data_IF_209730803185
#
_entry.id   IF_209730803185
#
_cell.length_a   1.000
_cell.length_b   1.000
_cell.length_c   1.000
_cell.angle_alpha   90.00
_cell.angle_beta   90.00
_cell.angle_gamma   90.00
#
_symmetry.space_group_name_H-M   'P 1'
#
loop_
_entity.id
_entity.type
_entity.pdbx_description
1 polymer ?
#
# COMPACT_ATOMS: atom_id res chain seq x y z
N UNK A 1 -32.54 -10.43 1.95
CA UNK A 1 -31.57 -9.97 1.31
C UNK A 1 -30.84 -8.49 1.90
N UNK A 2 -29.68 -7.77 2.46
CA UNK A 2 -29.01 -6.74 3.03
C UNK A 2 -28.94 -6.22 1.42
N UNK A 3 -30.05 -4.66 1.45
CA UNK A 3 -29.64 -3.84 0.43
C UNK A 3 -28.29 -3.24 0.04
N UNK A 4 -28.05 -3.16 -0.83
CA UNK A 4 -26.98 -1.95 -1.34
C UNK A 4 -27.38 -0.62 -1.44
N UNK A 5 -26.64 0.39 -0.82
CA UNK A 5 -26.96 1.97 -1.12
C UNK A 5 -26.29 2.42 -1.37
N UNK A 6 -26.20 3.22 -2.59
CA UNK A 6 -24.90 3.85 -2.93
C UNK A 6 -25.37 5.26 -3.09
N UNK A 7 -24.32 6.37 -2.72
CA UNK A 7 -24.75 7.83 -2.06
C UNK A 7 -24.03 8.58 -3.12
N UNK A 8 -24.74 9.39 -3.92
CA UNK A 8 -24.96 10.05 -5.17
C UNK A 8 -24.16 11.56 -4.80
N UNK A 9 -23.22 12.32 -4.81
CA UNK A 9 -22.84 13.40 -4.56
C UNK A 9 -23.48 13.90 -5.72
N UNK A 10 -23.72 15.40 -5.37
CA UNK A 10 -24.04 16.77 -5.90
C UNK A 10 -22.76 16.43 -7.55
N UNK A 11 -23.12 16.57 -8.73
CA UNK A 11 -22.31 16.44 -10.10
C UNK A 11 -21.54 15.28 -10.03
N UNK A 12 -22.20 14.23 -9.26
CA UNK A 12 -21.64 13.03 -9.76
C UNK A 12 -22.23 11.61 -10.14
N UNK A 13 -23.46 12.07 -10.65
CA UNK A 13 -24.33 11.45 -11.36
C UNK A 13 -23.94 10.42 -12.29
N UNK A 14 -22.97 10.78 -13.35
CA UNK A 14 -23.00 10.04 -14.47
C UNK A 14 -21.46 8.56 -13.59
N UNK A 15 -21.06 9.15 -12.84
CA UNK A 15 -20.03 8.05 -12.31
C UNK A 15 -21.13 7.06 -11.27
N UNK A 16 -22.19 7.58 -10.69
CA UNK A 16 -23.39 6.66 -10.00
C UNK A 16 -23.84 5.97 -11.08
N UNK A 17 -24.54 6.04 -11.84
CA UNK A 17 -25.09 5.70 -13.32
C UNK A 17 -24.41 4.74 -13.81
N UNK A 18 -23.00 5.02 -14.11
CA UNK A 18 -21.92 4.03 -14.57
C UNK A 18 -21.78 2.70 -13.21
N UNK A 19 -21.27 2.77 -11.86
CA UNK A 19 -21.83 2.38 -11.30
C UNK A 19 -22.67 0.89 -11.11
N UNK A 20 -23.97 1.64 -11.44
CA UNK A 20 -24.95 0.98 -10.77
C UNK A 20 -25.12 -0.39 -11.98
N UNK A 21 -25.27 -0.04 -13.24
CA UNK A 21 -24.89 -0.42 -14.41
C UNK A 21 -24.19 -1.68 -14.23
N UNK A 22 -22.76 -1.54 -13.82
CA UNK A 22 -21.58 -2.18 -13.87
C UNK A 22 -21.42 -3.40 -13.01
N UNK A 23 -22.74 -2.74 -11.12
CA UNK A 23 -23.34 -3.76 -10.19
C UNK A 23 -24.42 -4.63 -10.69
N UNK A 24 -24.99 -4.20 -11.60
CA UNK A 24 -26.44 -5.05 -12.84
C UNK A 24 -26.06 -6.05 -13.62
N UNK A 25 -24.66 -5.99 -14.39
CA UNK A 25 -24.06 -6.57 -15.57
C UNK A 25 -23.32 -7.82 -14.30
N UNK A 26 -22.79 -7.13 -13.39
CA UNK A 26 -21.88 -8.44 -13.12
C UNK A 26 -22.50 -9.36 -12.00
N UNK A 27 -23.59 -9.23 -11.38
CA UNK A 27 -24.18 -9.81 -10.15
C UNK A 27 -25.73 -9.56 -10.23
N UNK A 28 -26.55 -8.72 -11.08
CA UNK A 28 -28.04 -8.58 -11.14
C UNK A 28 -28.19 -7.50 -9.87
N UNK A 29 -27.53 -7.10 -8.93
CA UNK A 29 -27.62 -5.85 -7.86
C UNK A 29 -27.95 -4.75 -8.60
N UNK A 30 -28.68 -4.24 -8.20
CA UNK A 30 -29.05 -2.87 -8.23
C UNK A 30 -29.40 -1.79 -7.04
N UNK A 31 -28.17 -1.01 -6.35
CA UNK A 31 -27.57 -0.35 -5.61
C UNK A 31 -29.12 0.62 -5.58
N UNK A 32 -29.82 0.96 -4.14
CA UNK A 32 -30.48 2.01 -4.10
C UNK A 32 -29.87 3.48 -3.85
N UNK A 33 -29.86 4.42 -4.83
CA UNK A 33 -29.19 5.40 -5.26
C UNK A 33 -29.69 6.21 -4.07
N UNK A 34 -29.12 6.91 -3.27
CA UNK A 34 -29.61 8.43 -2.62
C UNK A 34 -28.75 9.37 -3.09
N UNK A 35 -29.53 10.37 -3.69
CA UNK A 35 -28.95 11.58 -4.07
C UNK A 35 -28.65 12.76 -2.74
N UNK A 36 -27.59 13.14 -3.10
CA UNK A 36 -27.14 14.55 -1.90
C UNK A 36 -27.09 16.07 -2.49
N UNK A 37 -27.95 16.48 -1.78
CA UNK A 37 -28.14 17.96 -2.51
C UNK A 37 -26.66 18.53 -2.08
N UNK A 38 -27.20 19.87 -3.14
CA UNK A 38 -25.16 20.97 -2.76
C UNK A 38 -25.65 21.31 -1.53
N UNK A 39 -26.80 22.14 -1.54
CA UNK A 39 -27.35 22.94 0.00
C UNK A 39 -26.84 22.08 1.23
N UNK A 40 -27.12 20.54 1.40
CA UNK A 40 -26.98 19.73 2.56
C UNK A 40 -25.20 19.82 2.73
N UNK A 41 -24.71 19.97 1.38
CA UNK A 41 -23.38 19.47 1.81
C UNK A 41 -22.87 20.72 2.17
N UNK A 42 -22.82 21.76 1.32
CA UNK A 42 -22.73 23.32 1.83
C UNK A 42 -23.23 24.02 3.00
N UNK A 43 -24.83 23.77 3.61
CA UNK A 43 -24.64 23.29 5.38
C UNK A 43 -24.28 22.10 6.01
N UNK A 44 -23.50 21.67 5.60
CA UNK A 44 -22.35 20.91 6.33
C UNK A 44 -20.77 21.64 6.44
N UNK A 45 -20.39 22.04 5.56
CA UNK A 45 -19.09 22.90 5.36
C UNK A 45 -19.13 23.78 6.21
N UNK A 46 -20.41 24.67 6.34
CA UNK A 46 -20.68 25.86 7.06
C UNK A 46 -20.34 25.53 8.71
N UNK A 47 -20.52 24.27 8.79
CA UNK A 47 -20.93 23.90 10.55
C UNK A 47 -19.93 23.23 10.65
N UNK A 48 -19.11 23.05 9.72
CA UNK A 48 -17.78 22.54 10.29
C UNK A 48 -16.26 22.54 9.07
N UNK A 49 -16.06 23.87 9.16
CA UNK A 49 -14.64 24.87 8.86
C UNK A 49 -13.49 23.79 9.04
N UNK A 50 -13.01 23.66 7.90
CA UNK A 50 -11.69 22.25 7.83
C UNK A 50 -12.37 21.28 7.56
N UNK A 51 -13.08 20.66 7.28
CA UNK A 51 -13.29 18.99 7.43
C UNK A 51 -13.89 18.54 5.66
N UNK A 52 -12.67 18.09 5.10
CA UNK A 52 -13.05 17.33 3.57
C UNK A 52 -13.64 16.44 3.92
N UNK A 53 -14.94 16.38 3.23
CA UNK A 53 -15.67 15.48 3.13
C UNK A 53 -16.36 14.65 3.78
N UNK A 54 -16.37 14.47 5.12
CA UNK A 54 -17.40 14.26 6.12
C UNK A 54 -19.13 13.98 6.19
N UNK A 55 -18.95 15.31 5.04
CA UNK A 55 -20.86 15.69 5.06
C UNK A 55 -21.82 14.79 4.43
N UNK A 56 -21.36 13.94 3.42
CA UNK A 56 -21.55 12.80 2.57
C UNK A 56 -22.31 11.53 3.03
N UNK A 57 -21.49 11.48 3.88
CA UNK A 57 -21.30 9.76 5.15
C UNK A 57 -22.69 10.41 6.03
N UNK A 58 -22.30 11.52 6.71
CA UNK A 58 -23.08 11.63 7.88
C UNK A 58 -24.76 12.22 7.28
N UNK A 59 -25.14 12.67 6.51
CA UNK A 59 -26.05 13.00 6.14
C UNK A 59 -27.14 11.84 4.98
N UNK A 60 -26.32 10.99 4.51
CA UNK A 60 -27.18 9.84 3.41
C UNK A 60 -26.82 8.59 4.99
N UNK A 61 -26.22 8.35 5.60
CA UNK A 61 -26.15 7.11 7.10
C UNK A 61 -27.41 7.63 7.12
N UNK A 62 -27.51 9.06 8.00
CA UNK A 62 -28.86 9.29 8.74
C UNK A 62 -29.84 9.10 7.55
N UNK A 63 -29.79 9.56 6.47
CA UNK A 63 -31.26 9.34 5.66
C UNK A 63 -31.10 7.71 5.65
N UNK A 64 -30.21 6.89 5.28
CA UNK A 64 -30.54 5.52 5.29
C UNK A 64 -31.13 4.56 6.69
N UNK A 65 -30.41 5.52 7.39
CA UNK A 65 -30.88 5.19 9.00
C UNK A 65 -32.23 4.91 9.07
N UNK A 66 -33.43 6.35 9.14
CA UNK A 66 -34.16 6.40 8.91
C UNK A 66 -35.31 5.64 8.45
N UNK A 67 -34.55 5.54 6.62
CA UNK A 67 -35.05 4.61 5.69
C UNK A 67 -35.37 3.31 5.66
N UNK A 68 -34.68 2.24 6.77
CA UNK A 68 -34.05 0.74 6.64
C UNK A 68 -34.56 0.70 8.21
N UNK A 69 -34.86 1.47 8.77
CA UNK A 69 -35.45 1.08 10.18
C UNK A 69 -35.25 -0.44 10.64
N UNK A 70 -34.31 -0.44 11.15
CA UNK A 70 -33.78 -1.95 11.80
C UNK A 70 -32.89 -3.18 11.11
N UNK A 71 -33.13 -2.54 9.96
CA UNK A 71 -32.52 -3.40 9.01
C UNK A 71 -30.66 -2.71 8.30
N UNK A 72 -30.17 -4.08 8.79
CA UNK A 72 -29.05 -3.88 8.07
C UNK A 72 -28.78 -3.34 6.85
N UNK A 73 -27.62 -2.65 6.03
CA UNK A 73 -27.42 -2.27 4.98
C UNK A 73 -25.74 -2.25 4.51
N UNK A 74 -25.59 -2.28 3.09
CA UNK A 74 -24.17 -1.98 3.22
C UNK A 74 -24.05 -0.72 2.02
N UNK A 75 -23.09 0.50 2.76
CA UNK A 75 -22.96 1.25 2.34
C UNK A 75 -21.86 1.72 0.98
N UNK A 76 -22.31 2.47 -0.18
CA UNK A 76 -21.23 2.16 -1.23
C UNK A 76 -20.98 3.74 -1.37
N UNK A 77 -19.50 4.14 -1.90
CA UNK A 77 -19.71 5.43 -2.45
C UNK A 77 -19.01 5.37 -3.84
N UNK A 78 -19.34 6.29 -4.99
CA UNK A 78 -19.30 6.34 -5.99
C UNK A 78 -18.07 5.91 -6.46
N UNK A 79 -16.77 5.79 -5.68
CA UNK A 79 -15.22 5.59 -5.92
C UNK A 79 -15.32 4.00 -5.61
N UNK A 80 -16.22 3.24 -4.89
CA UNK A 80 -16.21 1.41 -4.80
C UNK A 80 -16.57 1.13 -6.02
N UNK A 81 -15.60 0.01 -6.28
CA UNK A 81 -15.52 -0.96 -7.60
C UNK A 81 -15.72 -2.24 -7.22
N UNK A 82 -17.04 -2.97 -7.35
CA UNK A 82 -17.41 -4.22 -6.95
C UNK A 82 -16.85 -5.25 -8.11
N UNK A 83 -15.62 -6.31 -7.69
CA UNK A 83 -15.04 -6.75 -8.66
C UNK A 83 -15.21 -8.40 -9.07
N UNK A 84 -16.05 -8.90 -8.83
CA UNK A 84 -16.49 -10.29 -8.40
C UNK A 84 -17.97 -10.53 -8.66
N UNK A 85 -18.59 -11.60 -9.23
CA UNK A 85 -19.80 -11.72 -9.46
C UNK A 85 -19.93 -12.98 -7.88
N UNK A 86 -21.31 -12.15 -7.40
CA UNK A 86 -21.43 -12.84 -6.15
C UNK A 86 -21.34 -12.23 -4.86
N UNK A 87 -20.69 -11.36 -4.95
CA UNK A 87 -19.66 -9.65 -3.95
C UNK A 87 -20.83 -9.91 -2.81
N UNK A 88 -22.15 -9.01 -2.88
CA UNK A 88 -22.65 -8.55 -1.80
C UNK A 88 -23.00 -9.85 -1.58
N UNK A 89 -23.66 -11.21 -2.07
CA UNK A 89 -24.01 -12.31 -1.10
C UNK A 89 -22.77 -12.71 -0.36
N UNK A 90 -21.25 -13.14 -0.98
CA UNK A 90 -20.41 -13.42 -0.21
C UNK A 90 -20.20 -12.46 1.55
N UNK A 91 -20.09 -10.97 0.86
CA UNK A 91 -20.08 -10.23 1.86
C UNK A 91 -21.07 -10.05 3.06
N UNK A 92 -22.40 -10.31 2.30
CA UNK A 92 -23.23 -10.45 3.61
C UNK A 92 -22.98 -11.71 4.21
N UNK A 93 -22.72 -13.24 3.72
CA UNK A 93 -22.31 -13.97 4.63
C UNK A 93 -21.24 -13.62 5.33
N UNK A 94 -20.39 -13.22 4.98
CA UNK A 94 -19.18 -12.94 6.16
C UNK A 94 -19.55 -11.91 7.01
N UNK A 95 -20.41 -11.12 6.69
CA UNK A 95 -21.67 -10.27 8.13
C UNK A 95 -21.73 -10.59 9.04
N UNK A 96 -22.61 -11.53 8.41
CA UNK A 96 -23.35 -12.69 9.35
C UNK A 96 -22.61 -13.48 10.07
N UNK A 97 -21.10 -13.97 9.79
CA UNK A 97 -20.66 -14.71 10.47
C UNK A 97 -19.75 -13.80 11.37
N UNK A 98 -19.44 -12.98 11.28
CA UNK A 98 -18.69 -11.74 12.12
C UNK A 98 -19.58 -11.25 13.98
N UNK A 99 -20.85 -11.81 13.39
CA UNK A 99 -21.74 -10.86 14.36
C UNK A 99 -21.58 -9.89 15.07
N UNK A 100 -20.83 -8.93 14.45
CA UNK A 100 -20.51 -7.20 14.61
C UNK A 100 -21.74 -6.53 14.11
N UNK A 101 -22.15 -5.24 14.75
CA UNK A 101 -22.78 -4.18 14.14
C UNK A 101 -22.59 -3.59 12.86
N UNK A 102 -21.00 -3.54 13.03
CA UNK A 102 -19.89 -2.91 11.53
C UNK A 102 -19.55 -3.70 11.17
N UNK A 103 -19.28 -4.20 9.57
CA UNK A 103 -18.18 -4.66 9.27
C UNK A 103 -17.73 -3.61 8.07
N UNK A 104 -16.18 -3.90 8.16
CA UNK A 104 -15.86 -2.39 7.26
C UNK A 104 -14.30 -3.45 6.88
N UNK A 105 -13.44 -2.50 5.71
CA UNK A 105 -12.60 -3.12 5.69
C UNK A 105 -11.30 -3.53 6.77
N UNK A 106 -9.94 -4.14 6.42
CA UNK A 106 -9.32 -4.75 7.39
C UNK A 106 -7.94 -3.83 7.44
N UNK A 107 -8.31 -3.19 6.19
CA UNK A 107 -7.03 -2.37 5.82
C UNK A 107 -7.00 -1.20 6.43
N UNK A 108 -6.04 -0.56 7.46
CA UNK A 108 -6.06 0.51 8.65
C UNK A 108 -4.63 1.49 8.02
N UNK A 109 -5.41 3.18 7.50
CA UNK A 109 -4.46 3.77 7.75
C UNK A 109 -3.43 4.51 8.52
N UNK A 110 -2.25 4.17 8.37
CA UNK A 110 -1.42 4.65 9.62
C UNK A 110 -0.86 6.16 9.13
N UNK A 111 -1.09 7.17 9.78
CA UNK A 111 -0.92 6.99 11.21
C UNK A 111 -2.50 6.80 11.87
N UNK A 112 -3.33 6.99 11.34
CA UNK A 112 -4.81 7.41 12.06
C UNK A 112 -6.06 5.98 12.46
N UNK A 113 -5.33 5.54 11.89
CA UNK A 113 -6.38 3.88 12.21
C UNK A 113 -8.09 3.86 10.88
N UNK A 114 -7.85 4.89 9.91
CA UNK A 114 -9.31 5.18 9.83
C UNK A 114 -8.92 3.74 8.99
N UNK A 115 -10.65 3.71 8.80
CA UNK A 115 -11.59 2.90 8.45
C UNK A 115 -12.33 3.33 7.21
N UNK A 116 -12.35 2.98 5.79
CA UNK A 116 -12.78 4.09 4.76
C UNK A 116 -14.68 3.41 5.40
N UNK A 117 -15.00 4.80 4.63
CA UNK A 117 -16.80 4.35 4.74
C UNK A 117 -17.37 3.60 4.50
N UNK A 118 -17.19 2.77 3.59
CA UNK A 118 -17.82 1.19 2.89
C UNK A 118 -17.78 -0.15 3.63
N UNK A 119 -18.77 -0.54 4.11
CA UNK A 119 -19.01 -1.44 4.90
C UNK A 119 -20.72 -2.07 4.85
N UNK A 120 -21.22 -2.73 5.53
CA UNK A 120 -22.70 -2.91 6.58
C UNK A 120 -22.19 -2.26 7.67
N UNK A 121 -23.27 -1.35 7.99
CA UNK A 121 -24.38 -0.61 8.97
C UNK A 121 -25.47 -1.28 9.96
N UNK A 122 -25.62 -1.23 11.13
CA UNK A 122 -27.12 -1.68 11.26
C UNK A 122 -28.17 -0.79 10.64
N UNK A 123 -28.98 -1.39 11.03
CA UNK A 123 -30.16 -0.48 10.78
C UNK A 123 -30.74 0.59 11.55
N UNK A 124 -30.37 0.67 12.88
CA UNK A 124 -30.45 1.80 14.04
C UNK A 124 -28.62 1.84 14.21
N UNK A 125 -28.11 2.35 13.35
CA UNK A 125 -27.06 3.76 13.09
C UNK A 125 -27.33 4.56 13.21
N UNK A 126 -28.27 5.66 13.29
CA UNK A 126 -28.93 6.90 13.77
C UNK A 126 -28.60 7.10 15.14
N UNK A 127 -28.66 6.10 15.79
CA UNK A 127 -28.89 6.40 17.35
C UNK A 127 -26.92 6.27 17.58
N UNK A 128 -26.10 6.31 16.89
CA UNK A 128 -24.82 5.78 16.76
C UNK A 128 -23.88 6.70 16.36
N UNK A 129 -24.61 7.30 15.44
CA UNK A 129 -24.19 8.71 14.55
C UNK A 129 -24.08 10.06 15.65
N UNK A 130 -22.99 10.28 16.15
CA UNK A 130 -23.45 12.17 16.34
C UNK A 130 -23.79 12.89 15.51
N UNK A 131 -24.26 14.12 16.70
CA UNK A 131 -24.97 15.39 15.52
C UNK A 131 -23.98 16.37 15.05
N UNK A 132 -23.15 16.07 15.55
CA UNK A 132 -22.06 16.62 15.30
C UNK A 132 -20.38 16.10 15.59
N UNK A 133 -19.59 16.00 14.83
CA UNK A 133 -18.34 15.15 14.76
C UNK A 133 -17.22 16.49 14.39
N UNK A 134 -16.50 16.53 15.61
CA UNK A 134 -14.86 16.96 15.62
C UNK A 134 -14.64 17.11 14.26
N UNK A 135 -13.33 17.59 14.73
CA UNK A 135 -12.14 17.65 13.22
C UNK A 135 -12.27 16.34 12.57
N UNK A 136 -13.06 15.22 12.73
CA UNK A 136 -12.66 14.17 12.08
C UNK A 136 -13.59 13.75 11.58
N UNK A 137 -13.46 12.64 10.62
CA UNK A 137 -14.54 12.02 9.78
C UNK A 137 -15.17 10.99 10.84
N UNK A 138 -16.47 10.90 9.74
CA UNK A 138 -17.19 9.17 10.65
C UNK A 138 -17.01 8.16 10.87
N UNK A 139 -15.67 7.94 10.03
CA UNK A 139 -14.76 6.96 9.97
C UNK A 139 -13.98 6.57 11.34
N UNK A 140 -13.21 7.69 11.40
CA UNK A 140 -12.22 7.75 12.57
C UNK A 140 -13.40 8.38 13.87
N UNK A 141 -14.14 8.38 13.85
CA UNK A 141 -15.07 8.97 15.19
C UNK A 141 -15.29 7.37 15.46
N UNK A 142 -15.83 6.33 14.65
CA UNK A 142 -15.93 5.25 14.77
C UNK A 142 -15.05 4.18 15.21
N UNK A 143 -13.93 4.56 14.60
CA UNK A 143 -12.85 3.80 15.61
C UNK A 143 -12.21 3.97 17.11
N UNK A 144 -12.49 5.57 16.93
CA UNK A 144 -12.62 5.77 18.32
C UNK A 144 -12.90 5.61 19.60
N UNK A 145 -14.59 5.51 19.36
CA UNK A 145 -15.65 5.92 20.07
C UNK A 145 -16.30 4.54 20.06
N UNK A 146 -15.95 3.55 19.12
CA UNK A 146 -17.27 2.22 19.19
C UNK A 146 -16.36 1.33 18.62
N UNK A 147 -14.89 1.26 18.85
CA UNK A 147 -13.82 0.22 18.47
C UNK A 147 -14.61 -1.65 18.23
N UNK A 148 -14.92 -1.99 19.95
CA UNK A 148 -15.44 -3.22 20.40
C UNK A 148 -16.98 -3.47 19.08
N UNK A 149 -17.47 -2.46 18.42
CA UNK A 149 -19.05 -3.10 17.69
C UNK A 149 -18.35 -3.07 16.30
N UNK A 150 -17.44 -3.13 15.89
CA UNK A 150 -16.60 -3.21 14.39
C UNK A 150 -16.10 -4.25 14.23
N UNK A 151 -16.54 -5.04 13.49
CA UNK A 151 -15.93 -6.21 12.63
C UNK A 151 -14.96 -5.79 11.64
N UNK A 152 -14.26 -6.73 10.99
CA UNK A 152 -12.94 -6.64 9.96
C UNK A 152 -12.93 -7.22 9.01
N UNK A 153 -12.93 -6.45 7.45
CA UNK A 153 -12.88 -8.26 6.45
C UNK A 153 -11.85 -7.65 5.51
N UNK A 154 -10.59 -8.41 5.21
CA UNK A 154 -9.90 -8.66 4.11
C UNK A 154 -10.99 -8.27 2.73
N UNK A 155 -12.33 -8.69 2.62
CA UNK A 155 -12.73 -8.28 1.26
C UNK A 155 -13.23 -7.72 0.39
N UNK A 156 -12.68 -6.44 1.47
CA UNK A 156 -13.06 -4.72 1.42
C UNK A 156 -11.56 -4.49 1.56
N UNK A 157 -11.25 -3.91 0.15
CA UNK A 157 -9.78 -3.07 0.18
C UNK A 157 -10.13 -2.01 -0.15
N UNK A 158 -9.24 -0.88 0.24
CA UNK A 158 -8.81 -0.23 0.16
C UNK A 158 -7.56 0.80 -0.21
N UNK A 159 -7.73 1.66 -1.99
CA UNK A 159 -6.21 1.80 -2.12
C UNK A 159 -6.12 3.19 -1.37
N UNK A 160 -4.72 3.36 -0.76
CA UNK A 160 -4.34 4.73 0.03
C UNK A 160 -3.48 5.21 -0.88
N UNK A 161 -3.70 5.93 -1.85
CA UNK A 161 -2.85 6.99 -2.78
C UNK A 161 -3.81 7.49 -3.59
N UNK A 162 -3.91 8.78 -2.93
CA UNK A 162 -4.67 9.76 -3.83
C UNK A 162 -5.55 9.62 -5.28
N UNK A 163 -6.24 9.98 -5.47
CA UNK A 163 -7.00 9.79 -6.63
C UNK A 163 -8.02 11.46 -6.35
N UNK A 164 -7.67 12.17 -7.61
CA UNK A 164 -8.53 13.06 -7.78
C UNK A 164 -9.86 12.60 -8.36
N UNK A 165 -11.00 12.26 -8.21
CA UNK A 165 -12.27 11.36 -8.48
C UNK A 165 -13.36 12.27 -9.27
N UNK A 166 -12.53 13.59 -9.30
CA UNK A 166 -13.53 15.13 -9.93
C UNK A 166 -13.23 14.65 -11.13
N UNK A 167 -13.99 13.87 -12.03
CA UNK A 167 -13.82 13.32 -13.34
C UNK A 167 -13.25 11.15 -13.74
N UNK A 168 -13.25 10.95 -12.65
CA UNK A 168 -13.53 9.29 -13.09
C UNK A 168 -14.67 8.86 -13.52
N UNK A 169 -15.39 8.67 -14.07
CA UNK A 169 -16.93 8.43 -14.38
C UNK A 169 -16.34 6.69 -14.72
N UNK A 170 -15.64 6.05 -14.43
CA UNK A 170 -15.49 4.40 -14.67
C UNK A 170 -15.52 3.57 -13.66
N UNK A 171 -16.47 2.35 -13.36
CA UNK A 171 -16.16 1.22 -12.74
C UNK A 171 -15.33 0.35 -13.01
N UNK A 172 -14.64 0.40 -13.91
CA UNK A 172 -13.62 -0.77 -13.71
C UNK A 172 -12.21 -0.09 -13.65
N UNK A 173 -11.31 -0.93 -12.99
CA UNK A 173 -10.31 -0.74 -12.16
C UNK A 173 -9.38 -0.13 -13.53
N UNK A 174 -8.40 0.89 -13.58
CA UNK A 174 -7.19 1.05 -14.33
C UNK A 174 -6.17 -0.19 -14.00
N UNK A 175 -5.25 -0.66 -15.51
CA UNK A 175 -4.16 -1.70 -15.30
C UNK A 175 -3.28 -1.16 -13.69
N UNK A 176 -3.05 -0.19 -13.51
CA UNK A 176 -2.33 0.18 -12.35
C UNK A 176 -3.16 -0.59 -11.18
N UNK A 177 -4.10 -0.39 -10.82
CA UNK A 177 -5.19 -0.46 -9.74
C UNK A 177 -5.13 -2.18 -9.31
N UNK A 178 -5.71 -2.58 -10.78
CA UNK A 178 -5.35 -4.20 -10.91
C UNK A 178 -4.55 -4.53 -10.41
N UNK A 179 -3.23 -3.79 -10.27
CA UNK A 179 -2.14 -5.03 -9.83
C UNK A 179 -1.81 -5.27 -8.21
N UNK A 180 -2.75 -3.64 -7.64
CA UNK A 180 -3.18 -3.55 -5.89
C UNK A 180 -3.89 -4.31 -5.83
N UNK A 181 -4.66 -5.44 -6.57
CA UNK A 181 -5.69 -5.81 -5.65
C UNK A 181 -5.78 -7.25 -4.81
N UNK A 182 -5.84 -7.44 -3.69
CA UNK A 182 -5.40 -8.95 -2.90
C UNK A 182 -6.80 -9.93 -4.09
N UNK A 183 -6.53 -11.37 -3.88
CA UNK A 183 -7.18 -12.00 -4.59
C UNK A 183 -8.47 -12.51 -4.54
N UNK A 184 -9.15 -12.22 -2.78
CA UNK A 184 -10.14 -12.61 -1.95
C UNK A 184 -10.55 -11.06 -2.00
N UNK A 185 -9.84 -9.91 -2.78
CA UNK A 185 -10.99 -8.42 -2.46
C UNK A 185 -12.29 -9.25 -3.31
N UNK A 186 -13.05 -8.90 -2.99
CA UNK A 186 -14.44 -8.42 -3.65
C UNK A 186 -15.11 -6.95 -3.99
N UNK A 187 -14.99 -5.96 -3.34
CA UNK A 187 -14.85 -4.53 -3.14
C UNK A 187 -13.72 -3.75 -3.32
N UNK A 188 -13.48 -2.74 -4.16
CA UNK A 188 -12.07 -2.09 -4.21
C UNK A 188 -12.75 -0.19 -4.33
N UNK A 189 -12.26 0.15 -2.89
CA UNK A 189 -12.30 1.57 -2.70
C UNK A 189 -10.72 2.33 -2.95
N UNK A 190 -11.38 3.24 -4.18
CA UNK A 190 -10.51 4.14 -4.62
C UNK A 190 -9.74 5.10 -3.46
N UNK A 191 -8.95 5.64 -3.81
CA UNK A 191 -8.01 6.15 -2.62
C UNK A 191 -8.10 7.98 -3.63
N UNK A 192 -8.82 9.04 -3.00
CA UNK A 192 -9.21 10.52 -3.62
C UNK A 192 -8.01 11.11 -3.62
N UNK A 193 -6.46 10.54 -3.72
CA UNK A 193 -5.77 10.96 -4.29
C UNK A 193 -4.45 10.70 -4.57
N UNK A 194 -4.52 9.28 -5.58
CA UNK A 194 -3.60 8.94 -6.81
C UNK A 194 -4.15 10.18 -7.99
N UNK A 195 -4.36 11.30 -8.32
CA UNK A 195 -4.34 12.08 -9.63
C UNK A 195 -4.28 11.26 -10.95
N UNK A 196 -5.08 10.12 -10.80
CA UNK A 196 -5.01 9.32 -12.16
C UNK A 196 -6.38 9.87 -12.63
N UNK A 197 -6.48 10.90 -13.33
CA UNK A 197 -7.01 11.40 -14.37
C UNK A 197 -6.73 11.16 -15.37
N UNK A 198 -7.20 10.14 -15.95
CA UNK A 198 -6.96 9.35 -17.56
C UNK A 198 -6.06 10.14 -18.32
N UNK A 199 -5.34 11.18 -17.55
CA UNK A 199 -4.09 11.70 -18.87
C UNK A 199 -3.04 11.19 -18.02
N UNK A 200 -2.21 9.87 -18.90
CA UNK A 200 -0.73 9.72 -18.84
C UNK A 200 0.25 10.69 -17.55
N UNK A 201 0.35 10.35 -16.63
CA UNK A 201 1.13 11.52 -15.42
C UNK A 201 2.34 11.94 -16.33
N UNK A 202 2.14 13.28 -16.38
CA UNK A 202 3.53 13.81 -17.29
C UNK A 202 4.76 14.10 -16.18
N UNK A 203 4.46 14.18 -14.64
CA UNK A 203 5.33 14.24 -13.94
C UNK A 203 6.63 13.52 -14.09
N UNK A 204 8.04 13.78 -14.69
CA UNK A 204 9.18 13.55 -15.10
C UNK A 204 9.82 13.41 -13.13
N UNK A 205 10.51 12.45 -12.98
CA UNK A 205 11.45 12.12 -11.89
C UNK A 205 12.89 11.88 -12.35
N UNK A 206 13.76 12.03 -11.45
CA UNK A 206 15.23 11.62 -11.48
C UNK A 206 15.85 11.21 -10.50
N UNK A 207 16.37 10.01 -10.48
CA UNK A 207 17.57 9.91 -9.35
C UNK A 207 18.39 9.51 -9.81
N UNK A 208 19.48 9.48 -8.87
CA UNK A 208 20.70 8.53 -9.15
C UNK A 208 21.57 7.60 -7.92
N UNK A 209 20.41 7.19 -7.24
CA UNK A 209 21.19 6.29 -5.74
C UNK A 209 21.20 5.13 -5.86
N UNK A 210 21.53 4.37 -5.33
CA UNK A 210 21.49 2.50 -5.31
C UNK A 210 20.25 2.05 -5.67
N UNK A 211 19.94 1.24 -5.64
CA UNK A 211 18.93 -0.15 -5.87
C UNK A 211 18.05 0.08 -5.01
N UNK A 212 18.67 0.00 -3.47
CA UNK A 212 17.45 0.48 -2.33
C UNK A 212 16.91 2.06 -2.33
N UNK A 213 17.96 2.56 -2.62
CA UNK A 213 17.63 4.13 -2.86
C UNK A 213 16.17 4.65 -3.66
N UNK A 214 16.48 3.97 -4.83
CA UNK A 214 15.17 3.53 -6.20
C UNK A 214 14.14 3.37 -5.19
N UNK A 215 14.54 1.95 -5.19
CA UNK A 215 12.85 1.60 -3.94
C UNK A 215 12.34 2.64 -3.66
N UNK A 216 12.94 2.52 -2.45
CA UNK A 216 12.79 3.39 -1.40
C UNK A 216 12.19 4.99 -1.77
N UNK A 217 12.33 5.40 -2.68
CA UNK A 217 11.85 6.40 -3.70
C UNK A 217 10.08 6.44 -4.35
N UNK A 218 9.61 5.17 -4.60
CA UNK A 218 8.53 4.61 -5.30
C UNK A 218 7.37 5.23 -4.46
N UNK A 219 7.45 5.00 -3.13
CA UNK A 219 6.05 5.49 -2.34
C UNK A 219 6.20 6.73 -2.55
N UNK A 220 7.53 8.03 -2.78
CA UNK A 220 6.95 9.66 -3.19
C UNK A 220 6.77 9.46 -4.09
N UNK A 221 7.00 8.74 -5.25
CA UNK A 221 6.75 9.08 -6.76
C UNK A 221 4.81 8.18 -6.60
N UNK A 222 4.79 7.49 -6.16
CA UNK A 222 3.15 7.11 -5.73
C UNK A 222 2.76 8.36 -5.43
N UNK A 223 2.85 8.74 -4.15
CA UNK A 223 2.46 10.25 -4.01
C UNK A 223 2.16 11.06 -4.63
N UNK A 224 2.54 11.58 -5.42
CA UNK A 224 2.86 12.95 -6.35
C UNK A 224 2.18 12.24 -7.82
N UNK A 225 2.10 11.32 -7.71
CA UNK A 225 0.38 10.95 -9.21
C UNK A 225 1.29 10.05 -10.15
N UNK A 226 2.69 9.55 -10.02
CA UNK A 226 3.43 8.85 -11.01
C UNK A 226 4.06 9.27 -12.10
N UNK A 227 4.23 8.86 -12.97
CA UNK A 227 5.22 9.30 -14.23
C UNK A 227 6.14 8.69 -14.68
N UNK A 228 6.80 9.59 -14.92
CA UNK A 228 8.49 8.59 -16.23
C UNK A 228 9.35 9.29 -15.17
N UNK A 229 10.33 7.72 -14.33
CA UNK A 229 11.76 7.47 -14.07
C UNK A 229 12.82 8.23 -14.71
N UNK A 230 13.36 9.12 -14.62
CA UNK A 230 15.00 8.97 -15.14
C UNK A 230 15.92 8.33 -14.27
N UNK A 231 16.71 7.74 -14.52
CA UNK A 231 17.83 7.01 -13.49
C UNK A 231 18.98 7.32 -13.97
N UNK A 232 20.05 8.19 -13.83
CA UNK A 232 21.05 8.34 -13.76
C UNK A 232 22.51 7.87 -12.93
N UNK A 233 23.63 8.11 -13.57
CA UNK A 233 24.94 7.54 -12.94
C UNK A 233 25.40 8.69 -11.71
N UNK A 234 25.41 8.07 -10.27
CA UNK A 234 25.98 9.37 -9.35
C UNK A 234 26.84 10.29 -10.00
N UNK A 235 26.91 11.47 -9.39
CA UNK A 235 28.23 12.34 -9.41
C UNK A 235 29.22 11.86 -8.86
N UNK A 236 30.24 11.90 -10.04
CA UNK A 236 32.00 11.23 -9.36
C UNK A 236 32.28 11.64 -8.65
N UNK A 237 32.90 11.17 -7.43
CA UNK A 237 33.28 11.52 -5.66
C UNK A 237 32.37 11.11 -4.77
N UNK A 238 31.09 11.24 -5.33
CA UNK A 238 29.59 11.01 -3.61
C UNK A 238 30.25 10.04 -2.75
N UNK A 239 30.22 8.71 -3.45
CA UNK A 239 30.47 7.55 -2.90
C UNK A 239 31.40 6.80 -3.84
N UNK A 240 32.68 6.50 -3.74
CA UNK A 240 33.37 5.80 -4.49
C UNK A 240 33.72 4.36 -4.68
N UNK A 241 32.53 3.51 -3.56
CA UNK A 241 32.56 1.95 -3.98
C UNK A 241 31.25 1.88 -4.58
N UNK A 242 30.74 2.92 -5.56
CA UNK A 242 29.35 2.30 -5.95
C UNK A 242 29.65 2.35 -7.47
N UNK A 243 28.83 1.04 -7.77
CA UNK A 243 29.20 0.45 -9.44
C UNK A 243 28.06 1.08 -10.15
N UNK A 244 28.59 1.68 -10.95
CA UNK A 244 27.50 2.68 -12.40
C UNK A 244 26.27 2.24 -12.51
N UNK A 245 25.24 3.11 -12.37
CA UNK A 245 23.71 2.76 -12.72
C UNK A 245 23.74 1.80 -14.13
N UNK A 246 24.05 2.48 -15.02
CA UNK A 246 24.07 1.94 -16.79
C UNK A 246 24.52 0.74 -16.98
N UNK A 247 25.30 -0.17 -15.69
CA UNK A 247 25.90 -1.40 -15.73
C UNK A 247 25.05 -1.86 -14.74
N UNK A 248 23.77 -1.60 -13.58
CA UNK A 248 23.03 -2.34 -13.36
C UNK A 248 21.60 -1.64 -13.37
N UNK A 249 21.00 -1.33 -14.56
CA UNK A 249 19.72 -0.68 -14.79
C UNK A 249 19.07 -2.48 -15.52
N UNK A 250 20.19 -3.44 -16.05
CA UNK A 250 19.15 -4.80 -16.14
C UNK A 250 18.93 -5.61 -14.78
N UNK A 251 19.08 -5.28 -13.81
CA UNK A 251 19.05 -5.82 -12.40
C UNK A 251 17.38 -5.25 -11.78
N UNK A 252 17.28 -3.76 -12.39
CA UNK A 252 16.13 -3.09 -11.34
C UNK A 252 15.11 -2.60 -12.26
N UNK A 253 15.44 -2.60 -13.76
CA UNK A 253 14.17 -2.22 -14.49
C UNK A 253 13.33 -3.04 -14.98
N UNK A 254 13.84 -4.53 -14.95
CA UNK A 254 12.78 -5.36 -15.24
C UNK A 254 11.28 -5.22 -13.61
N UNK A 255 11.44 -4.57 -12.72
CA UNK A 255 11.11 -4.52 -11.49
C UNK A 255 10.38 -3.05 -11.79
N UNK A 256 10.56 -2.07 -11.81
CA UNK A 256 10.18 -1.16 -12.14
C UNK A 256 9.27 -0.37 -13.14
N UNK A 257 9.60 -1.52 -14.60
CA UNK A 257 8.77 -1.85 -15.77
C UNK A 257 7.02 -2.57 -15.04
N UNK A 258 6.96 -2.87 -13.89
CA UNK A 258 5.72 -2.87 -13.09
C UNK A 258 5.15 -2.45 -12.53
N UNK A 259 5.99 -1.21 -12.10
CA UNK A 259 5.14 -0.55 -11.00
C UNK A 259 4.27 0.43 -11.47
N UNK A 260 2.95 0.29 -11.31
CA UNK A 260 1.67 0.75 -12.25
C UNK A 260 1.72 2.25 -12.17
N UNK A 261 2.49 2.87 -11.45
CA UNK A 261 2.22 4.37 -11.60
C UNK A 261 3.55 5.17 -12.13
N UNK A 262 4.46 4.13 -12.89
CA UNK A 262 5.64 4.33 -13.83
C UNK A 262 5.37 4.40 -14.83
N UNK A 263 4.97 5.11 -15.45
CA UNK A 263 4.78 5.60 -17.07
C UNK A 263 5.83 5.28 -18.12
N UNK A 264 6.41 5.36 -17.71
CA UNK A 264 8.18 4.80 -18.06
C UNK A 264 9.56 5.27 -17.57
N UNK A 265 10.69 3.95 -17.58
CA UNK A 265 11.59 4.02 -16.99
C UNK A 265 12.61 4.06 -18.41
N UNK A 266 13.71 5.20 -17.90
CA UNK A 266 14.84 5.64 -18.87
C UNK A 266 16.66 5.42 -18.19
N UNK A 267 17.31 4.80 -18.31
CA UNK A 267 18.64 5.32 -17.84
C UNK A 267 19.14 6.49 -18.83
N UNK A 268 19.42 7.46 -18.31
CA UNK A 268 20.03 8.79 -19.11
C UNK A 268 21.81 9.15 -18.22
N UNK A 269 22.62 9.11 -19.16
CA UNK A 269 24.12 9.10 -18.58
C UNK A 269 24.37 11.06 -18.50
N UNK A 270 23.37 11.78 -19.04
CA UNK A 270 22.79 13.40 -18.85
C UNK A 270 21.90 13.69 -18.45
N UNK A 271 21.57 14.23 -17.27
CA UNK A 271 20.42 14.37 -16.20
C UNK A 271 19.70 15.66 -17.04
N UNK A 272 18.30 15.09 -17.69
CA UNK A 272 17.57 15.98 -18.13
C UNK A 272 16.98 16.94 -17.07
N UNK A 273 16.09 18.30 -17.53
CA UNK A 273 15.41 19.26 -16.83
C UNK A 273 14.29 18.45 -16.72
N UNK A 274 13.88 17.91 -15.23
CA UNK A 274 12.82 17.52 -15.03
C UNK A 274 12.06 17.83 -13.42
N UNK A 275 11.16 17.69 -13.35
CA UNK A 275 9.77 18.28 -12.16
C UNK A 275 10.28 17.60 -10.52
N UNK A 276 10.60 16.76 -10.42
CA UNK A 276 11.17 16.58 -9.10
C UNK A 276 12.58 15.84 -9.14
N UNK A 277 13.45 16.23 -8.72
CA UNK A 277 15.20 15.66 -8.74
C UNK A 277 15.17 15.39 -7.13
N UNK A 278 15.80 14.38 -6.72
CA UNK A 278 16.15 13.35 -6.03
C UNK A 278 17.45 12.83 -5.48
N UNK A 279 18.19 13.40 -6.64
CA UNK A 279 19.61 13.67 -6.99
C UNK A 279 20.59 13.97 -5.30
N UNK A 280 20.28 14.78 -4.87
CA UNK A 280 20.57 15.81 -3.95
C UNK A 280 20.05 15.06 -2.37
N UNK A 281 19.21 13.99 -2.38
CA UNK A 281 18.88 13.66 -1.04
C UNK A 281 19.81 13.43 0.13
N UNK A 282 20.79 12.84 -0.35
CA UNK A 282 21.97 12.89 0.76
C UNK A 282 22.44 13.98 1.88
N UNK A 283 21.97 15.08 1.05
CA UNK A 283 22.48 16.85 1.77
C UNK A 283 21.41 16.47 2.84
N UNK A 284 19.77 15.90 2.84
CA UNK A 284 19.47 15.98 4.08
C UNK A 284 19.11 14.42 4.73
N UNK A 285 19.90 13.70 4.66
CA UNK A 285 20.28 12.21 4.85
C UNK A 285 20.71 12.18 6.76
N UNK A 286 19.90 11.29 7.35
CA UNK A 286 20.32 11.09 8.82
C UNK A 286 19.89 9.95 9.21
N UNK A 287 21.11 9.37 9.53
CA UNK A 287 20.96 7.43 9.79
C UNK A 287 19.52 6.98 10.67
N UNK A 288 19.49 7.98 11.73
CA UNK A 288 17.94 8.31 12.17
C UNK A 288 16.62 8.09 11.71
N UNK A 289 16.61 8.24 10.48
CA UNK A 289 15.70 8.37 9.72
C UNK A 289 15.26 7.44 8.09
N UNK A 290 14.49 7.12 7.88
CA UNK A 290 14.54 6.06 6.77
C UNK A 290 14.62 6.71 5.13
N UNK A 291 15.35 5.86 4.56
CA UNK A 291 15.77 6.21 2.99
C UNK A 291 14.46 7.06 2.70
N UNK A 292 13.49 6.85 2.63
CA UNK A 292 11.77 7.35 1.80
C UNK A 292 11.89 8.72 3.05
N UNK A 293 11.82 8.76 4.21
CA UNK A 293 11.87 9.78 5.01
C UNK A 293 13.27 11.05 4.68
N UNK A 294 14.22 10.85 4.49
CA UNK A 294 15.26 11.52 4.04
C UNK A 294 15.00 11.98 2.65
N UNK A 295 14.56 11.56 1.52
CA UNK A 295 14.19 11.36 0.58
C UNK A 295 13.11 12.62 0.61
N UNK A 296 11.74 12.22 1.03
CA UNK A 296 10.95 13.04 1.73
C UNK A 296 11.00 14.78 1.89
N UNK A 297 11.98 14.33 2.86
CA UNK A 297 12.50 15.73 3.64
C UNK A 297 13.35 16.63 3.16
N UNK A 298 14.23 16.61 1.69
CA UNK A 298 14.74 16.71 1.11
C UNK A 298 13.45 17.79 -0.06
N UNK A 299 12.96 17.18 -0.59
CA UNK A 299 11.82 17.52 -1.44
C UNK A 299 10.68 18.65 -0.48
N UNK A 300 11.05 18.78 0.73
CA UNK A 300 9.86 19.70 1.65
C UNK A 300 8.71 18.55 1.73
N UNK A 301 8.57 17.83 1.73
CA UNK A 301 7.21 16.32 1.61
C UNK A 301 7.65 16.28 3.27
N UNK A 302 6.52 16.56 4.14
CA UNK A 302 6.07 16.02 5.85
C UNK A 302 6.25 14.87 6.02
N UNK A 303 5.23 14.60 5.13
CA UNK A 303 4.49 12.53 5.54
C UNK A 303 4.66 12.22 3.95
N UNK A 304 4.75 10.92 4.08
CA UNK A 304 4.55 9.78 3.21
C UNK A 304 3.95 8.72 3.44
N UNK A 305 2.95 7.75 2.43
CA UNK A 305 2.26 7.03 2.92
C UNK A 305 3.05 5.51 2.83
N UNK A 306 3.49 4.65 3.72
CA UNK A 306 4.13 3.97 3.80
C UNK A 306 3.83 2.15 3.41
N UNK A 307 2.05 2.45 3.34
CA UNK A 307 1.58 1.51 2.69
C UNK A 307 2.52 0.71 1.36
N UNK A 308 2.21 -0.90 1.12
CA UNK A 308 2.81 -1.77 0.22
C UNK A 308 2.57 -1.03 -0.85
N UNK A 309 3.41 -0.67 -1.64
CA UNK A 309 4.19 0.31 -2.71
C UNK A 309 4.82 -0.63 -3.99
N UNK A 310 4.56 -1.87 -3.68
CA UNK A 310 4.88 -2.98 -4.56
C UNK A 310 4.19 -3.72 -4.54
N UNK A 311 3.66 -4.51 -5.98
CA UNK A 311 3.14 -5.74 -6.07
C UNK A 311 3.44 -6.00 -7.21
N UNK A 312 3.80 -7.76 -6.78
CA UNK A 312 4.56 -8.42 -7.71
C UNK A 312 3.81 -10.41 -7.68
N UNK A 313 4.16 -10.84 -8.81
CA UNK A 313 3.31 -12.19 -9.13
C UNK A 313 4.46 -12.84 -7.85
N UNK A 314 3.81 -14.13 -6.88
CA UNK A 314 3.99 -14.98 -6.01
C UNK A 314 4.70 -16.00 -6.71
N UNK A 315 6.41 -16.36 -6.77
CA UNK A 315 7.12 -17.24 -7.37
C UNK A 315 6.30 -18.48 -5.77
N UNK A 316 6.07 -19.57 -6.61
CA UNK A 316 5.57 -21.31 -6.18
C UNK A 316 6.58 -21.84 -5.60
N UNK A 317 7.94 -21.31 -5.81
CA UNK A 317 9.12 -22.15 -5.64
C UNK A 317 9.25 -21.95 -4.32
N UNK A 318 9.53 -21.00 -4.12
CA UNK A 318 9.44 -20.21 -2.47
C UNK A 318 8.34 -20.52 -1.53
N UNK A 319 6.96 -21.07 -2.08
CA UNK A 319 5.88 -21.55 -1.00
C UNK A 319 6.47 -22.52 0.10
N UNK A 320 5.88 -21.85 1.63
CA UNK A 320 6.20 -22.33 3.04
C UNK A 320 7.65 -22.47 3.16
N UNK A 321 8.72 -21.10 2.40
CA UNK A 321 10.08 -21.33 2.29
C UNK A 321 10.16 -20.10 3.36
N UNK A 322 11.52 -19.72 3.83
CA UNK A 322 11.85 -18.45 4.45
C UNK A 322 13.19 -18.28 3.19
N UNK A 323 13.14 -17.36 2.52
CA UNK A 323 13.88 -16.48 2.00
C UNK A 323 14.81 -15.34 2.63
N UNK A 324 16.35 -15.85 2.71
CA UNK A 324 17.19 -15.17 3.26
C UNK A 324 18.00 -14.67 2.36
N UNK A 325 18.28 -13.79 2.50
CA UNK A 325 19.53 -12.80 1.62
C UNK A 325 20.46 -11.88 2.83
N UNK A 326 21.56 -12.27 2.68
CA UNK A 326 22.86 -10.98 3.71
C UNK A 326 24.31 -10.64 2.36
N UNK A 327 23.49 -9.71 2.41
CA UNK A 327 25.06 -8.58 1.51
C UNK A 327 26.38 -8.35 2.75
N UNK A 328 27.52 -7.88 2.24
CA UNK A 328 28.60 -7.93 2.78
C UNK A 328 28.60 -6.38 3.69
N UNK A 329 27.66 -5.41 3.34
CA UNK A 329 27.20 -4.38 4.22
C UNK A 329 26.50 -4.58 5.08
N UNK A 330 26.86 -3.56 6.00
CA UNK A 330 25.26 -3.58 7.62
C UNK A 330 25.52 -4.63 8.18
N UNK A 331 26.37 -5.60 8.28
CA UNK A 331 26.38 -7.09 9.19
C UNK A 331 25.95 -6.42 10.33
N UNK A 332 25.22 -7.36 11.29
CA UNK A 332 25.09 -7.41 12.78
C UNK A 332 25.79 -8.30 13.23
N UNK A 333 26.78 -8.42 14.14
CA UNK A 333 27.84 -9.41 14.37
C UNK A 333 26.95 -10.22 15.34
N UNK A 334 25.98 -10.04 16.10
CA UNK A 334 25.27 -10.74 17.37
C UNK A 334 24.03 -11.43 16.65
N UNK A 335 23.53 -10.86 15.22
CA UNK A 335 22.73 -11.90 14.55
C UNK A 335 22.49 -13.21 14.48
N UNK A 336 21.42 -13.79 15.35
CA UNK A 336 21.38 -15.39 15.07
C UNK A 336 21.30 -16.22 14.39
N UNK A 337 22.16 -15.81 13.07
CA UNK A 337 22.31 -16.34 11.77
C UNK A 337 22.49 -18.36 11.88
N UNK A 338 23.20 -18.10 12.77
CA UNK A 338 23.62 -20.11 12.93
C UNK A 338 22.28 -20.25 13.50
N UNK A 339 21.83 -19.87 14.68
CA UNK A 339 20.42 -20.27 15.45
C UNK A 339 19.24 -20.19 14.11
N UNK A 340 19.36 -19.65 13.71
CA UNK A 340 18.06 -19.54 12.59
C UNK A 340 18.29 -20.56 11.85
N UNK A 341 19.76 -21.06 10.92
CA UNK A 341 19.71 -21.67 9.77
C UNK A 341 19.70 -23.20 10.59
N UNK A 342 20.07 -23.91 11.94
CA UNK A 342 20.21 -24.78 12.35
C UNK A 342 18.96 -25.18 12.81
N UNK A 343 17.84 -24.32 13.17
CA UNK A 343 16.31 -25.07 13.04
C UNK A 343 15.58 -24.82 12.08
N UNK A 344 16.11 -23.70 11.50
CA UNK A 344 15.20 -24.07 9.89
C UNK A 344 15.80 -24.61 8.57
N UNK A 345 16.59 -25.36 8.70
CA UNK A 345 17.44 -25.60 7.58
C UNK A 345 16.78 -25.88 6.06
N UNK A 346 15.88 -27.03 6.16
CA UNK A 346 15.13 -27.31 5.04
C UNK A 346 14.06 -26.20 4.57
N UNK A 347 13.74 -25.31 5.47
CA UNK A 347 13.02 -24.27 4.96
C UNK A 347 13.65 -22.99 4.17
N UNK A 348 14.93 -23.04 4.49
CA UNK A 348 15.60 -21.92 4.12
C UNK A 348 16.06 -21.96 2.41
N UNK A 349 16.05 -20.83 1.85
CA UNK A 349 16.08 -20.83 0.12
C UNK A 349 17.13 -19.38 0.28
N UNK A 350 18.17 -19.55 0.38
CA UNK A 350 19.13 -18.39 0.20
C UNK A 350 18.71 -17.81 -1.24
N UNK A 351 18.71 -16.47 -1.15
CA UNK A 351 18.91 -16.10 -2.82
C UNK A 351 19.83 -14.41 -2.34
N UNK A 352 20.64 -14.76 -3.48
CA UNK A 352 22.01 -13.73 -3.30
C UNK A 352 23.42 -14.16 -4.33
N UNK A 353 23.65 -13.06 -4.36
CA UNK A 353 25.02 -13.26 -5.44
C UNK A 353 26.30 -14.41 -5.08
N UNK A 354 27.01 -15.24 -5.87
CA UNK A 354 27.75 -16.25 -5.37
C UNK A 354 28.64 -15.96 -4.20
N UNK A 355 29.94 -14.62 -4.14
CA UNK A 355 30.04 -14.73 -3.22
C UNK A 355 29.09 -14.30 -1.85
N UNK A 356 28.36 -13.82 -2.28
CA UNK A 356 27.32 -13.71 -0.77
C UNK A 356 26.83 -15.37 -0.36
N UNK A 357 26.58 -16.27 -0.71
CA UNK A 357 25.94 -17.62 -0.94
C UNK A 357 27.32 -18.15 -0.16
N UNK A 358 28.37 -18.49 -1.23
CA UNK A 358 29.60 -18.58 -0.45
C UNK A 358 30.09 -18.14 1.19
N UNK A 359 29.75 -16.98 1.16
CA UNK A 359 30.40 -16.43 2.73
C UNK A 359 29.13 -17.02 3.81
N UNK A 360 27.79 -16.70 2.95
CA UNK A 360 26.70 -17.09 3.90
C UNK A 360 26.90 -18.63 4.62
N UNK A 361 27.09 -19.27 3.47
CA UNK A 361 27.41 -20.72 4.16
C UNK A 361 28.70 -21.43 4.54
N UNK A 362 29.74 -20.69 4.73
CA UNK A 362 31.09 -20.55 5.09
C UNK A 362 30.86 -20.38 6.74
N UNK A 363 30.15 -19.40 6.61
CA UNK A 363 29.84 -19.23 8.16
C UNK A 363 28.89 -19.98 9.15
N UNK A 364 27.61 -20.23 8.26
CA UNK A 364 26.79 -20.63 9.41
C UNK A 364 26.30 -21.75 8.34
N UNK A 365 26.49 -22.61 7.41
CA UNK A 365 26.51 -23.61 6.77
C UNK A 365 25.48 -24.09 5.52
N UNK A 366 25.65 -25.11 4.97
CA UNK A 366 25.04 -25.19 3.57
C UNK A 366 23.80 -25.34 3.83
N UNK A 367 22.86 -24.35 2.98
CA UNK A 367 21.69 -24.04 2.88
C UNK A 367 21.29 -24.48 1.20
N UNK A 368 19.65 -24.54 0.55
CA UNK A 368 19.62 -24.22 -0.48
C UNK A 368 19.27 -22.86 -0.83
N UNK A 369 19.90 -22.92 -2.48
CA UNK A 369 20.23 -21.90 -2.99
C UNK A 369 19.29 -21.79 -4.28
N UNK A 370 18.69 -20.46 -4.45
CA UNK A 370 17.49 -19.73 -5.50
C UNK A 370 18.61 -18.57 -6.16
N UNK A 371 18.58 -18.62 -7.62
CA UNK A 371 19.62 -17.65 -8.38
C UNK A 371 18.33 -17.36 -9.47
N UNK A 372 18.61 -16.05 -9.12
CA UNK A 372 17.63 -14.98 -9.74
C UNK A 372 18.18 -13.67 -10.74
N UNK A 373 17.73 -13.48 -11.88
CA UNK A 373 18.78 -12.37 -12.40
C UNK A 373 18.64 -11.31 -12.73
N UNK A 374 17.80 -10.85 -11.24
CA UNK A 374 17.26 -9.71 -11.44
C UNK A 374 16.22 -9.57 -10.40
N UNK A 375 16.00 -7.99 -9.84
CA UNK A 375 15.08 -7.86 -8.63
C UNK A 375 14.12 -7.67 -8.55
N UNK A 376 13.28 -8.18 -9.83
CA UNK A 376 11.88 -8.61 -10.59
C UNK A 376 11.78 -10.14 -9.87
N UNK A 377 12.48 -11.22 -10.29
CA UNK A 377 12.40 -12.61 -9.67
C UNK A 377 13.08 -12.32 -8.20
N UNK A 378 13.37 -11.79 -7.46
CA UNK A 378 13.88 -11.67 -6.59
C UNK A 378 12.41 -11.11 -5.37
N UNK A 379 12.37 -10.12 -5.93
CA UNK A 379 10.47 -9.98 -5.60
C UNK A 379 9.64 -11.42 -5.34
N UNK A 380 9.32 -11.35 -6.76
CA UNK A 380 8.55 -12.71 -6.80
C UNK A 380 8.73 -13.66 -6.02
N UNK A 381 10.19 -14.14 -5.31
CA UNK A 381 10.34 -15.46 -4.61
C UNK A 381 9.86 -14.65 -3.40
N UNK A 382 10.53 -13.73 -2.99
CA UNK A 382 10.61 -12.97 -1.36
C UNK A 382 8.70 -12.97 -1.37
N UNK A 383 7.55 -12.28 -2.08
CA UNK A 383 6.46 -12.30 -2.05
C UNK A 383 5.91 -13.81 -1.95
N UNK A 384 6.21 -15.17 -2.71
CA UNK A 384 6.20 -16.18 -2.54
C UNK A 384 6.21 -16.96 -1.27
N UNK A 385 7.30 -16.57 -0.65
CA UNK A 385 7.69 -16.97 0.76
C UNK A 385 6.62 -16.95 1.80
N UNK A 386 6.89 -17.47 2.81
CA UNK A 386 6.23 -17.47 4.13
C UNK A 386 7.07 -16.37 4.49
N UNK A 387 8.16 -15.89 4.90
CA UNK A 387 9.43 -15.02 5.61
C UNK A 387 10.04 -14.61 4.84
N UNK A 388 10.98 -13.41 4.96
CA UNK A 388 12.37 -12.85 4.64
C UNK A 388 12.76 -12.79 5.40
N UNK A 389 14.48 -12.99 5.19
CA UNK A 389 15.04 -13.02 6.25
C UNK A 389 16.86 -12.53 5.78
N UNK A 390 17.09 -11.14 5.92
CA UNK A 390 17.98 -10.39 5.37
C UNK A 390 19.10 -9.16 6.48
N UNK A 391 19.75 -8.67 5.62
CA UNK A 391 20.31 -7.25 6.31
C UNK A 391 19.96 -5.96 5.76
N UNK A 392 20.13 -4.61 6.14
CA UNK A 392 19.81 -3.54 5.32
C UNK A 392 20.46 -3.63 3.71
N UNK A 393 19.65 -3.87 2.94
CA UNK A 393 19.82 -4.37 1.75
C UNK A 393 18.64 -3.86 0.71
N UNK A 394 18.82 -3.94 -0.59
CA UNK A 394 18.10 -4.03 -1.49
C UNK A 394 16.89 -5.06 -1.76
N UNK A 395 17.22 -6.52 -1.19
CA UNK A 395 16.31 -6.99 -1.05
C UNK A 395 15.11 -6.76 0.21
N UNK A 396 15.65 -6.26 1.37
CA UNK A 396 15.29 -5.91 2.72
C UNK A 396 14.10 -4.75 2.07
N UNK A 397 14.48 -4.22 1.53
CA UNK A 397 13.63 -2.81 0.72
C UNK A 397 12.24 -3.61 -0.26
N UNK A 398 12.87 -4.32 -0.76
CA UNK A 398 11.66 -5.49 -1.57
C UNK A 398 10.68 -5.76 -0.64
N UNK A 399 11.00 -6.77 0.25
CA UNK A 399 10.03 -7.03 1.18
C UNK A 399 9.10 -5.93 1.88
N UNK A 400 9.72 -4.78 1.92
CA UNK A 400 9.26 -3.91 2.99
C UNK A 400 8.15 -3.55 1.67
N UNK A 401 8.47 -3.08 0.81
CA UNK A 401 7.56 -2.47 -0.70
C UNK A 401 6.77 -3.41 -0.41
N UNK A 402 6.54 -4.69 -0.28
CA UNK A 402 5.52 -5.17 -0.52
C UNK A 402 4.76 -6.03 0.37
N UNK A 403 4.95 -5.16 1.74
CA UNK A 403 4.70 -5.50 3.00
C UNK A 403 4.65 -6.89 3.56
N UNK A 404 5.66 -7.47 2.65
CA UNK A 404 5.75 -9.04 3.06
C UNK A 404 6.50 -9.08 4.72
N UNK A 405 6.11 -9.92 5.59
CA UNK A 405 7.05 -10.42 6.57
C UNK A 405 8.03 -10.36 6.29
N UNK A 406 8.88 -9.48 7.49
CA UNK A 406 10.12 -9.60 7.25
C UNK A 406 11.20 -9.62 9.07
N UNK A 407 12.09 -10.56 8.69
CA UNK A 407 12.81 -9.88 10.07
C UNK A 407 14.18 -9.64 9.66
N UNK A 408 14.62 -8.42 9.84
CA UNK A 408 15.79 -7.44 9.37
C UNK A 408 16.91 -7.59 10.66
N UNK A 409 18.33 -8.35 10.07
CA UNK A 409 19.33 -7.72 10.38
C UNK A 409 19.77 -6.19 10.03
N UNK A 410 19.65 -5.60 11.21
CA UNK A 410 19.65 -4.37 11.68
C UNK A 410 21.01 -4.04 11.84
N UNK A 411 21.65 -2.99 11.58
CA UNK A 411 23.14 -2.16 12.10
C UNK A 411 22.54 -1.58 13.03
N UNK A 412 23.60 -1.05 14.36
CA UNK A 412 22.73 -0.80 15.82
C UNK A 412 23.08 1.27 15.60
N UNK A 413 23.72 1.49 14.17
CA UNK A 413 23.39 2.81 14.38
C UNK A 413 22.85 3.44 13.37
N UNK A 414 22.32 2.58 12.05
CA UNK A 414 21.85 2.72 11.00
C UNK A 414 20.02 2.39 10.69
N UNK A 415 19.75 3.75 10.68
CA UNK A 415 18.42 2.95 10.97
C UNK A 415 17.76 3.37 9.13
N UNK A 416 17.99 3.34 8.34
CA UNK A 416 17.59 3.77 7.34
C UNK A 416 16.92 3.54 6.43
N UNK A 417 16.24 2.01 6.81
CA UNK A 417 15.51 1.05 6.59
C UNK A 417 15.01 0.18 6.96
N UNK A 418 14.91 0.94 8.34
CA UNK A 418 13.41 0.77 9.21
C UNK A 418 12.15 0.97 9.56
N UNK A 419 11.40 0.46 8.65
CA UNK A 419 10.04 1.08 7.99
C UNK A 419 8.84 0.66 9.54
N UNK A 420 8.51 1.14 10.22
CA UNK A 420 7.26 0.19 11.17
C UNK A 420 6.69 -0.45 10.39
N UNK A 421 6.02 -1.34 11.08
CA UNK A 421 4.86 -2.28 10.32
C UNK A 421 4.84 -3.06 11.53
N UNK A 422 3.97 -4.03 11.26
CA UNK A 422 3.54 -4.81 12.68
C UNK A 422 4.39 -6.27 11.85
N UNK A 423 4.42 -6.85 10.95
CA UNK A 423 5.19 -7.92 10.52
C UNK A 423 6.29 -7.90 9.91
N UNK A 424 7.21 -6.48 10.80
CA UNK A 424 8.48 -6.55 10.84
C UNK A 424 8.92 -6.32 12.02
N UNK A 425 10.07 -7.24 11.84
CA UNK A 425 11.22 -7.70 13.68
C UNK A 425 12.55 -7.00 12.89
N UNK A 426 13.05 -5.71 13.56
CA UNK A 426 14.05 -5.32 13.66
C UNK A 426 15.64 -5.60 14.40
N UNK A 427 16.62 -6.60 14.53
CA UNK A 427 16.75 -7.30 15.06
C UNK A 427 18.39 -6.42 15.27
N UNK A 428 18.71 -5.82 16.74
CA UNK A 428 19.80 -4.53 16.73
C UNK A 428 20.51 -5.27 17.49
N UNK A 429 19.84 -5.90 18.73
CA UNK A 429 20.52 -6.75 20.14
C UNK A 429 20.72 -7.95 20.31
N UNK A 430 20.73 -8.76 18.35
CA UNK A 430 20.15 -9.78 18.48
C UNK A 430 19.48 -10.64 19.05
N UNK A 431 18.40 -10.04 19.81
CA UNK A 431 16.87 -10.46 20.06
C UNK A 431 15.60 -11.25 19.27
N UNK A 432 15.19 -12.08 18.77
CA UNK A 432 14.33 -12.49 17.52
C UNK A 432 13.44 -12.81 18.96
N UNK A 433 11.93 -12.21 18.19
CA UNK A 433 10.58 -12.67 18.62
C UNK A 433 10.29 -13.83 17.53
N UNK A 434 10.18 -15.02 17.63
CA UNK A 434 9.64 -15.90 15.98
C UNK A 434 8.35 -15.76 16.91
N UNK A 435 7.30 -15.65 16.31
CA UNK A 435 6.17 -15.77 16.57
C UNK A 435 5.49 -17.51 16.00
#
# INVERSE_FOLDING_TARGET
MIPAILACPHGQQKAVDALVEHCRKLDGVVPTVIPISKSEDEAYMKRNPGASFPSLQASGLRYCANRFKGQPFFWMEPDSVPLKQGWLKTLTAEYERIKKPFLISSDMHQPFDLVGGIGFYPGDTHWLIPDKFERDGWDLWMVRHIPELIGRTPLIQHSYGGYDIRGIVRPRLFPAEAAFVRPETLIFHRDKFLGLTGAVPKTTFLHSGDLGDIIACLPIIRQLGGGKLFITDHKPGLLPAMRPMKNRMHLIEPLLRKVPYLTDVEFTPTPPRVDVNFMDFRKQYKPTRTLTESQAAYLGINQVGMDPWLSVTRSPLSKGRIVCCRSPRYQNPVFPWLKIVNAHKSRILFAGLDEEYAAFTSNFGRVERAVTKNLLELAELIAGSDLFIGNQSSPGWLAMAMGHPIIQESHVNIHDSMVPRRNAQYVVDGRIRLA
#
